data_IF_067606025014
#
_entry.id   IF_067606025014
#
_cell.length_a   1.000
_cell.length_b   1.000
_cell.length_c   1.000
_cell.angle_alpha   90.00
_cell.angle_beta   90.00
_cell.angle_gamma   90.00
#
_symmetry.space_group_name_H-M   'P 1'
#
loop_
_entity.id
_entity.type
_entity.pdbx_description
1 polymer ?
#
# COMPACT_ATOMS: atom_id res chain seq x y z
N UNK A 1 19.16 -9.83 -1.98
CA UNK A 1 17.97 -9.85 -2.99
C UNK A 1 16.60 -9.90 -1.92
N UNK A 2 16.14 -10.78 -1.33
CA UNK A 2 15.30 -10.89 -0.79
C UNK A 2 14.72 -9.54 0.85
N UNK A 3 16.17 -9.95 1.59
CA UNK A 3 15.99 -9.04 2.54
C UNK A 3 15.84 -7.34 2.49
N UNK A 4 16.99 -7.12 1.09
CA UNK A 4 16.85 -5.24 0.10
C UNK A 4 15.29 -5.80 -0.09
N UNK A 5 14.13 -6.29 -0.69
CA UNK A 5 13.89 -5.65 -1.39
C UNK A 5 12.29 -5.91 -0.32
N UNK A 6 12.05 -6.23 0.82
CA UNK A 6 11.08 -6.24 1.34
C UNK A 6 11.75 -5.66 3.18
N UNK A 7 12.23 -4.53 3.17
CA UNK A 7 12.52 -3.67 4.15
C UNK A 7 11.68 -2.93 4.05
N UNK A 8 10.89 -2.15 2.98
CA UNK A 8 10.03 -1.12 3.29
C UNK A 8 8.85 -1.45 1.82
N UNK A 9 7.38 -0.63 2.27
CA UNK A 9 6.40 -0.85 1.89
C UNK A 9 6.63 -0.31 0.42
N UNK A 10 6.64 -1.08 -0.92
CA UNK A 10 6.52 -0.87 -2.42
C UNK A 10 5.65 -1.10 -2.73
N UNK A 11 4.09 -0.56 -2.54
CA UNK A 11 3.25 -0.18 -3.49
C UNK A 11 3.14 0.53 -4.86
N UNK A 12 2.50 -0.57 -5.78
CA UNK A 12 2.48 0.54 -6.57
C UNK A 12 2.71 2.07 -6.90
N UNK A 13 2.66 2.41 -8.20
CA UNK A 13 2.48 3.92 -7.73
C UNK A 13 3.45 5.21 -6.86
N UNK A 14 4.02 4.34 -6.02
CA UNK A 14 4.32 4.78 -4.69
C UNK A 14 6.14 5.61 -5.26
N UNK A 15 6.70 6.48 -4.67
CA UNK A 15 8.24 7.14 -4.60
C UNK A 15 9.36 5.60 -4.10
N UNK A 16 9.02 4.91 -3.27
CA UNK A 16 9.86 3.79 -2.42
C UNK A 16 9.90 2.70 -3.96
N UNK A 17 8.54 2.64 -4.55
CA UNK A 17 8.60 1.59 -5.82
C UNK A 17 8.98 2.17 -6.85
N UNK A 18 9.36 3.27 -7.15
CA UNK A 18 10.42 3.84 -8.35
C UNK A 18 11.53 3.92 -7.19
N UNK A 19 12.08 3.86 -6.16
CA UNK A 19 13.60 3.57 -6.14
C UNK A 19 13.76 2.12 -6.05
N UNK A 20 12.96 1.15 -6.20
CA UNK A 20 13.11 -0.10 -6.08
C UNK A 20 13.46 -0.53 -7.85
N UNK A 21 12.54 0.24 -8.48
CA UNK A 21 12.80 -0.10 -9.81
C UNK A 21 13.68 0.29 -10.40
N UNK A 22 14.19 1.87 -10.47
CA UNK A 22 15.95 2.25 -10.46
C UNK A 22 16.99 1.61 -9.55
N UNK A 23 16.64 0.65 -8.66
CA UNK A 23 17.18 -0.27 -8.31
C UNK A 23 17.86 -1.84 -8.91
N UNK A 24 17.06 -1.98 -9.34
CA UNK A 24 16.54 -3.26 -10.62
C UNK A 24 17.31 -3.00 -11.33
N UNK A 25 17.11 -1.88 -11.98
CA UNK A 25 17.73 -1.07 -13.33
C UNK A 25 19.03 -1.22 -13.05
N UNK A 26 19.57 -1.16 -12.64
CA UNK A 26 21.15 -0.63 -12.14
C UNK A 26 21.58 -1.92 -12.08
N UNK A 27 21.48 -2.63 -11.19
CA UNK A 27 21.84 -4.33 -10.84
C UNK A 27 21.78 -4.78 -12.19
N UNK A 28 20.83 -4.90 -12.86
CA UNK A 28 20.80 -5.62 -14.22
C UNK A 28 21.29 -5.32 -15.02
N UNK A 29 22.32 -4.09 -14.83
CA UNK A 29 23.19 -3.41 -16.12
C UNK A 29 24.40 -3.68 -15.28
N UNK A 30 24.98 -3.86 -14.27
CA UNK A 30 25.72 -4.19 -13.58
C UNK A 30 26.31 -5.75 -13.89
N UNK A 31 25.06 -6.99 -14.21
CA UNK A 31 25.16 -8.08 -14.12
C UNK A 31 25.31 -8.19 -15.49
N UNK A 32 25.25 -7.44 -16.59
CA UNK A 32 25.77 -7.40 -17.72
C UNK A 32 24.71 -7.50 -18.82
N UNK A 33 23.50 -7.37 -19.11
CA UNK A 33 22.57 -6.87 -19.64
C UNK A 33 23.21 -5.50 -20.46
N UNK A 34 23.55 -6.09 -21.93
CA UNK A 34 23.11 -4.39 -22.43
C UNK A 34 22.34 -3.27 -22.37
N UNK A 35 21.18 -3.49 -22.04
CA UNK A 35 20.30 -2.73 -21.99
C UNK A 35 19.16 -2.99 -20.80
N UNK A 36 18.84 -1.93 -19.72
CA UNK A 36 17.81 -2.50 -19.22
C UNK A 36 17.06 -0.54 -18.94
N UNK A 37 16.16 -0.69 -19.09
CA UNK A 37 15.51 0.55 -19.19
C UNK A 37 14.02 0.79 -18.58
N UNK A 38 13.21 2.09 -17.72
CA UNK A 38 12.32 1.81 -17.33
C UNK A 38 11.21 2.52 -18.29
N UNK A 39 10.09 1.80 -18.67
CA UNK A 39 8.96 1.93 -19.33
C UNK A 39 7.47 2.22 -18.33
N UNK A 40 7.14 3.27 -18.57
CA UNK A 40 6.26 4.11 -17.62
C UNK A 40 5.15 4.42 -18.41
N UNK A 41 3.64 4.18 -17.90
CA UNK A 41 2.16 4.14 -17.81
C UNK A 41 1.68 4.89 -16.74
N UNK A 42 1.03 5.69 -17.68
CA UNK A 42 -0.17 6.35 -16.66
C UNK A 42 -1.61 5.45 -16.81
N UNK A 43 -1.53 4.34 -15.47
CA UNK A 43 -2.64 3.62 -15.07
C UNK A 43 -3.65 4.46 -14.41
N UNK A 44 -4.57 3.94 -14.77
CA UNK A 44 -5.49 3.80 -12.72
C UNK A 44 -5.16 3.19 -11.99
N UNK A 45 -4.81 4.08 -10.73
CA UNK A 45 -4.55 3.19 -9.42
C UNK A 45 -5.64 3.42 -8.65
N UNK A 46 -5.94 2.58 -7.33
CA UNK A 46 -6.73 3.15 -6.23
C UNK A 46 -6.16 2.72 -5.11
N UNK A 47 -6.45 4.31 -3.81
CA UNK A 47 -6.26 4.08 -2.48
C UNK A 47 -6.95 4.56 -1.43
N UNK A 48 -6.92 4.09 -0.41
CA UNK A 48 -8.10 4.64 0.26
C UNK A 48 -7.52 5.66 1.21
N UNK A 49 -8.49 6.83 1.38
CA UNK A 49 -8.39 7.88 1.84
C UNK A 49 -7.49 7.71 3.52
N UNK A 50 -6.15 8.34 3.80
CA UNK A 50 -5.77 8.83 4.66
C UNK A 50 -6.24 9.49 6.17
N UNK A 51 -6.74 10.23 5.34
CA UNK A 51 -7.68 11.38 6.40
C UNK A 51 -9.13 10.95 6.85
N UNK A 52 -9.17 9.13 6.26
CA UNK A 52 -11.07 8.90 6.34
C UNK A 52 -10.61 7.46 5.85
N UNK A 53 -10.12 7.11 7.11
CA UNK A 53 -10.00 5.35 7.10
C UNK A 53 -11.33 4.68 6.87
N UNK A 54 -11.22 3.34 5.99
CA UNK A 54 -12.18 2.05 5.83
C UNK A 54 -12.63 1.78 7.20
N UNK A 55 -13.52 1.45 7.38
CA UNK A 55 -14.17 0.40 8.59
C UNK A 55 -15.32 0.11 8.43
N UNK A 56 -15.81 -0.70 8.85
CA UNK A 56 -17.27 -1.57 9.03
C UNK A 56 -18.02 -1.25 10.42
N UNK A 57 -18.84 -0.68 10.54
CA UNK A 57 -19.43 -0.52 11.96
C UNK A 57 -20.69 -1.39 12.39
N UNK A 58 -21.39 -2.42 13.32
CA UNK A 58 -22.41 -2.70 13.87
C UNK A 58 -22.89 -1.27 14.28
N UNK A 59 -24.30 -1.17 14.09
CA UNK A 59 -25.27 0.05 14.21
C UNK A 59 -26.52 -0.64 14.86
N UNK A 60 -26.82 0.01 16.62
CA UNK A 60 -28.19 -0.91 16.86
C UNK A 60 -29.52 0.25 16.31
N UNK A 61 -30.62 0.34 16.67
CA UNK A 61 -32.06 0.79 16.59
C UNK A 61 -31.96 2.05 16.72
N UNK A 62 -31.17 2.42 17.55
CA UNK A 62 -31.13 3.81 17.55
C UNK A 62 -30.17 4.52 17.09
N UNK A 63 -29.38 4.14 15.73
CA UNK A 63 -28.29 4.62 14.91
C UNK A 63 -26.91 4.78 15.74
N UNK A 64 -26.75 4.37 16.89
CA UNK A 64 -25.45 4.18 17.77
C UNK A 64 -24.56 3.08 17.14
N UNK A 65 -23.16 3.56 16.94
CA UNK A 65 -22.55 2.66 16.59
C UNK A 65 -21.60 1.75 17.99
N UNK A 66 -22.28 0.37 17.82
CA UNK A 66 -21.53 -0.48 19.42
C UNK A 66 -20.53 -1.37 18.62
N UNK A 67 -19.94 -1.29 17.68
CA UNK A 67 -18.53 -2.29 17.31
C UNK A 67 -17.99 -1.92 16.25
N UNK A 68 -16.86 -1.08 15.93
CA UNK A 68 -16.02 -1.08 14.56
C UNK A 68 -15.21 -2.20 14.56
N UNK A 69 -14.89 -2.39 12.94
CA UNK A 69 -14.01 -3.25 12.50
C UNK A 69 -12.15 -2.27 12.85
N UNK A 70 -11.02 -2.92 12.91
CA UNK A 70 -10.10 -2.55 12.92
C UNK A 70 -9.67 -1.38 11.83
N UNK A 71 -9.50 -0.15 11.99
CA UNK A 71 -8.45 0.93 10.80
C UNK A 71 -6.97 0.60 10.28
N UNK A 72 -5.94 -0.35 10.84
CA UNK A 72 -5.18 -0.74 10.62
C UNK A 72 -4.18 -1.86 11.39
N UNK A 73 -3.84 -2.92 10.82
CA UNK A 73 -2.90 -3.90 11.06
C UNK A 73 -2.45 -3.48 12.32
N UNK A 74 -2.00 -4.14 13.61
CA UNK A 74 -0.76 -4.12 14.02
C UNK A 74 0.53 -5.04 13.31
N UNK A 75 1.63 -3.70 13.56
CA UNK A 75 2.86 -3.78 12.94
C UNK A 75 3.44 -4.94 13.33
N UNK A 76 3.82 -5.78 12.20
CA UNK A 76 4.60 -7.00 12.73
C UNK A 76 5.87 -6.46 13.66
N UNK A 77 6.48 -7.35 14.13
CA UNK A 77 7.74 -7.57 14.86
C UNK A 77 8.82 -7.19 13.68
N UNK A 78 9.58 -5.78 13.92
CA UNK A 78 10.69 -5.73 13.51
C UNK A 78 10.47 -3.77 12.24
N UNK A 79 9.32 -3.94 12.46
CA UNK A 79 8.81 -2.71 11.37
C UNK A 79 7.91 -1.86 12.26
N UNK A 80 7.82 -1.96 13.44
CA UNK A 80 7.15 -0.70 14.52
C UNK A 80 7.23 0.45 14.26
N UNK A 81 8.62 1.03 12.98
CA UNK A 81 8.91 2.48 13.21
C UNK A 81 8.91 2.62 11.60
N UNK A 82 8.34 1.71 10.84
CA UNK A 82 7.74 1.58 9.61
C UNK A 82 6.39 2.28 9.10
N UNK A 83 6.58 3.47 8.07
CA UNK A 83 5.69 4.53 8.02
C UNK A 83 5.04 4.20 6.31
N UNK A 84 3.98 4.14 6.09
CA UNK A 84 3.40 4.26 4.83
C UNK A 84 3.09 2.77 4.55
N UNK A 85 2.53 2.43 5.77
CA UNK A 85 1.56 0.73 5.33
C UNK A 85 0.28 1.49 5.27
N UNK A 86 -0.07 0.76 4.38
CA UNK A 86 -1.64 1.35 3.59
C UNK A 86 -2.37 0.24 5.16
N UNK A 87 -3.53 1.10 5.16
CA UNK A 87 -4.76 0.50 5.75
C UNK A 87 -4.92 -0.91 4.99
N UNK A 88 -6.21 -1.81 5.11
CA UNK A 88 -6.90 -3.07 4.50
C UNK A 88 -7.83 -2.23 3.82
N UNK A 89 -7.55 -2.51 2.57
CA UNK A 89 -8.71 -1.64 1.85
C UNK A 89 -9.17 -3.03 0.22
N UNK A 90 -9.92 -2.90 -0.17
CA UNK A 90 -10.28 -3.35 -1.79
C UNK A 90 -10.10 -2.48 -2.91
N UNK A 91 -9.02 -2.50 -3.73
CA UNK A 91 -9.13 -1.27 -4.81
C UNK A 91 -9.85 -1.37 -5.80
N UNK A 92 -10.20 -0.11 -6.08
CA UNK A 92 -11.21 0.29 -7.00
C UNK A 92 -12.73 -0.37 -6.24
N UNK A 93 -12.64 -0.39 -5.04
CA UNK A 93 -14.13 -0.43 -4.65
C UNK A 93 -14.77 1.09 -4.52
N UNK A 94 -16.19 0.72 -4.82
CA UNK A 94 -16.70 2.03 -5.06
C UNK A 94 -16.84 2.88 -3.74
N UNK A 95 -17.28 3.92 -3.80
CA UNK A 95 -17.44 5.19 -2.34
C UNK A 95 -19.05 5.02 -2.16
N UNK A 96 -19.44 4.96 -0.30
CA UNK A 96 -20.39 4.79 0.12
C UNK A 96 -20.33 4.62 1.00
N UNK A 97 -21.37 4.83 1.99
CA UNK A 97 -21.75 4.60 3.48
C UNK A 97 -22.86 3.61 3.79
N UNK A 98 -23.28 2.38 3.02
CA UNK A 98 -24.27 1.55 2.73
C UNK A 98 -24.69 1.14 4.37
N UNK A 99 -25.96 0.92 4.71
CA UNK A 99 -26.82 0.70 5.91
C UNK A 99 -27.74 -0.83 5.55
#
# INVERSE_FOLDING_TARGET
YFSSFTKLPHLAGTEQNLLLAKQIQGQWKDFGLDSAELVHYDVLLSYPNEKQPNYISVIDDQGNEIFNTSLFEPPPQGYENVTDILPPYNAFSAQGVPE
#
